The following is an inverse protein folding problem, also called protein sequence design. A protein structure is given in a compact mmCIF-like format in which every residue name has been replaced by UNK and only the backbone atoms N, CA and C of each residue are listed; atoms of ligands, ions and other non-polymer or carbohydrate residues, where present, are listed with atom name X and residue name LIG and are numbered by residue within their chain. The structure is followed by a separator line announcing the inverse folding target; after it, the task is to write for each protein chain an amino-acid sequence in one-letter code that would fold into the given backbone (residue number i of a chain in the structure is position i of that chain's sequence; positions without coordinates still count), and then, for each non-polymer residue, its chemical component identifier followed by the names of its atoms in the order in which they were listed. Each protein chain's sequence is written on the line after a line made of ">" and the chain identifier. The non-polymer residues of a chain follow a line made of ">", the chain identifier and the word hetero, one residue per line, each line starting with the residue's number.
data_IF_123757971612
#
_entry.id   IF_123757971612
#
_cell.length_a   1.000
_cell.length_b   1.000
_cell.length_c   1.000
_cell.angle_alpha   90.00
_cell.angle_beta   90.00
_cell.angle_gamma   90.00
#
_symmetry.space_group_name_H-M   'P 1'
#
loop_
_entity.id
_entity.type
_entity.pdbx_description
1 polymer ?
#
# COMPACT_ATOMS: atom_id res chain seq x y z
N UNK A 1 -16.55 -12.87 -0.42
CA UNK A 1 -15.88 -11.60 0.13
C UNK A 1 -15.98 -11.98 1.87
N UNK A 2 -14.41 -11.96 2.32
CA UNK A 2 -13.95 -11.82 3.36
C UNK A 2 -12.85 -12.96 3.45
N UNK A 3 -12.11 -13.39 2.12
CA UNK A 3 -11.01 -14.02 2.23
C UNK A 3 -10.31 -13.42 3.13
N UNK A 4 -9.28 -14.08 3.92
CA UNK A 4 -8.03 -13.57 4.67
C UNK A 4 -6.84 -12.69 3.78
N UNK A 5 -6.73 -11.67 4.14
CA UNK A 5 -5.41 -11.70 3.33
C UNK A 5 -4.48 -12.60 3.64
N UNK A 6 -3.99 -13.29 2.36
CA UNK A 6 -2.57 -13.65 2.05
C UNK A 6 -1.59 -13.39 2.79
N UNK A 7 -0.50 -14.55 3.22
CA UNK A 7 0.66 -13.76 3.82
C UNK A 7 1.22 -13.06 2.54
N UNK A 8 1.99 -11.96 2.91
CA UNK A 8 2.74 -11.28 2.09
C UNK A 8 4.24 -10.97 2.50
N UNK A 9 5.16 -10.68 1.98
CA UNK A 9 6.65 -9.60 2.46
C UNK A 9 6.87 -9.03 0.93
N UNK A 10 7.16 -7.68 1.39
CA UNK A 10 7.08 -6.64 0.53
C UNK A 10 8.68 -5.65 0.68
N UNK A 11 9.49 -5.47 -0.03
CA UNK A 11 10.86 -5.09 0.23
C UNK A 11 10.61 -3.64 -0.47
N UNK A 12 10.77 -2.40 0.54
CA UNK A 12 10.78 -0.85 0.01
C UNK A 12 11.72 -0.96 -0.76
N UNK A 13 11.73 0.80 -1.39
CA UNK A 13 13.01 1.17 -2.00
C UNK A 13 14.28 1.81 -1.22
N UNK A 14 13.96 1.82 -0.15
CA UNK A 14 14.94 1.70 0.99
C UNK A 14 15.72 0.41 1.77
N UNK A 15 15.14 -0.59 1.68
CA UNK A 15 15.44 -1.67 1.97
C UNK A 15 14.50 -2.37 3.18
N UNK A 16 13.38 -1.09 3.39
CA UNK A 16 12.72 -2.20 4.55
C UNK A 16 11.80 -3.14 4.31
N UNK A 17 12.01 -4.47 4.91
CA UNK A 17 10.96 -5.09 4.89
C UNK A 17 9.71 -5.24 5.65
N UNK A 18 8.15 -4.99 5.00
CA UNK A 18 7.09 -4.96 5.56
C UNK A 18 6.30 -6.68 5.27
N UNK A 19 5.38 -7.08 6.16
CA UNK A 19 4.70 -8.66 5.86
C UNK A 19 3.45 -8.06 6.75
N UNK A 20 2.59 -8.73 6.26
CA UNK A 20 1.14 -8.20 6.20
C UNK A 20 0.60 -8.76 7.75
N UNK A 21 1.35 -9.25 8.30
CA UNK A 21 1.06 -9.42 10.16
C UNK A 21 1.54 -8.10 10.70
N UNK A 22 2.72 -7.21 10.35
CA UNK A 22 2.79 -5.96 10.33
C UNK A 22 1.43 -4.84 10.92
N UNK A 23 0.62 -5.28 9.64
CA UNK A 23 -0.85 -4.22 9.73
C UNK A 23 -1.84 -5.48 10.37
N UNK A 24 -1.73 -6.44 10.53
CA UNK A 24 -2.48 -6.98 11.08
C UNK A 24 -3.86 -6.26 12.53
N UNK A 25 -4.73 -5.94 11.89
CA UNK A 25 -6.00 -5.48 13.14
C UNK A 25 -5.79 -3.56 12.90
N UNK A 26 -5.28 -2.86 11.34
CA UNK A 26 -5.13 -1.83 11.35
C UNK A 26 -5.98 -2.00 9.77
N UNK A 27 -6.62 -0.83 9.28
CA UNK A 27 -7.35 -0.63 8.15
C UNK A 27 -5.97 -0.32 7.42
N UNK A 28 -6.11 -1.04 6.34
CA UNK A 28 -4.93 -0.80 5.32
C UNK A 28 -5.44 -1.03 4.11
N UNK A 29 -5.20 0.21 3.22
CA UNK A 29 -5.75 0.53 1.92
C UNK A 29 -4.53 0.38 0.74
N UNK A 30 -4.56 -0.79 0.03
CA UNK A 30 -3.53 -0.83 -0.65
C UNK A 30 -3.83 -0.20 -2.09
N UNK A 31 -2.74 0.69 -2.90
CA UNK A 31 -2.74 1.50 -4.08
C UNK A 31 -1.85 0.45 -4.49
N UNK A 32 -2.02 0.50 -6.26
CA UNK A 32 -0.97 -0.04 -7.00
C UNK A 32 -0.90 0.68 -8.44
N UNK A 33 0.07 1.33 -8.48
CA UNK A 33 0.82 2.56 -9.14
C UNK A 33 2.37 2.29 -9.71
N UNK A 34 2.84 3.17 -10.86
CA UNK A 34 4.27 2.82 -10.55
C UNK A 34 4.50 4.57 -11.42
N UNK A 35 5.68 4.69 -11.29
CA UNK A 35 6.39 6.27 -11.95
C UNK A 35 6.16 6.72 -12.87
N UNK A 36 6.07 5.86 -14.11
CA UNK A 36 5.40 6.36 -15.51
C UNK A 36 4.08 6.46 -15.68
N UNK A 37 3.15 5.93 -14.53
CA UNK A 37 1.98 6.27 -15.15
C UNK A 37 1.37 7.84 -15.11
N UNK A 38 1.36 8.63 -15.78
CA UNK A 38 1.07 9.95 -15.40
C UNK A 38 -0.29 10.08 -14.67
N UNK A 39 -1.30 9.61 -15.01
CA UNK A 39 -2.62 9.97 -14.43
C UNK A 39 -2.79 9.58 -13.01
N UNK A 40 -1.63 8.31 -12.73
CA UNK A 40 -1.86 7.88 -10.94
C UNK A 40 -0.84 9.16 -10.07
N UNK A 41 0.11 10.16 -11.04
CA UNK A 41 0.77 10.79 -10.27
C UNK A 41 -0.28 11.96 -10.01
N UNK A 42 -0.99 12.32 -10.55
CA UNK A 42 -2.24 13.31 -10.04
C UNK A 42 -2.90 12.90 -8.94
N UNK A 43 -3.17 11.92 -8.83
CA UNK A 43 -3.65 11.14 -7.56
C UNK A 43 -3.29 10.57 -6.53
N UNK A 44 -2.18 10.73 -6.80
CA UNK A 44 -1.34 10.49 -5.30
C UNK A 44 -1.48 11.77 -4.34
N UNK A 45 -2.06 12.88 -4.38
CA UNK A 45 -1.97 14.07 -3.26
C UNK A 45 -3.62 13.69 -2.70
N UNK A 46 -4.24 12.94 -3.45
CA UNK A 46 -5.59 13.10 -2.98
C UNK A 46 -5.13 11.36 -1.95
N UNK A 47 -5.02 10.46 -2.20
CA UNK A 47 -3.94 9.41 -1.85
C UNK A 47 -3.41 9.89 -0.27
N UNK A 48 -3.19 11.03 -0.52
CA UNK A 48 -2.33 11.19 0.99
C UNK A 48 -3.52 11.73 2.21
N UNK A 49 -4.24 12.51 1.88
CA UNK A 49 -5.48 12.56 3.13
C UNK A 49 -6.22 11.14 3.35
N UNK A 50 -5.98 10.41 2.79
CA UNK A 50 -6.23 9.52 3.89
C UNK A 50 -5.51 8.98 5.01
N UNK A 51 -4.71 9.28 4.62
CA UNK A 51 -3.57 8.74 6.43
C UNK A 51 -3.46 9.75 7.30
N UNK A 52 -4.17 10.98 6.82
CA UNK A 52 -4.21 11.92 8.37
C UNK A 52 -5.57 11.13 9.09
#
# INVERSE_FOLDING_TARGET
>A
MGDKVPDWEITTADGTVHSSEDYAGQLLVLDFWSSWCPNCNDALPVMQLLHE
#
